data_IF_868468685820
#
_entry.id   IF_868468685820
#
_cell.length_a   1.000
_cell.length_b   1.000
_cell.length_c   1.000
_cell.angle_alpha   90.00
_cell.angle_beta   90.00
_cell.angle_gamma   90.00
#
_symmetry.space_group_name_H-M   'P 1'
#
loop_
_entity.id
_entity.type
_entity.pdbx_description
1 polymer ?
#
# COMPACT_ATOMS: atom_id res chain seq x y z
N UNK A 1 -12.70 20.75 23.95
CA UNK A 1 -13.11 20.61 22.48
C UNK A 1 -12.67 19.65 22.10
N UNK A 2 -13.89 18.60 21.62
CA UNK A 2 -13.63 17.25 20.67
C UNK A 2 -12.33 17.25 20.30
N UNK A 3 -11.80 16.51 20.23
CA UNK A 3 -10.63 16.09 19.54
C UNK A 3 -10.84 15.27 18.43
N UNK A 4 -10.53 15.64 17.34
CA UNK A 4 -9.98 15.25 16.15
C UNK A 4 -8.85 14.82 15.53
N UNK A 5 -8.61 13.39 14.90
CA UNK A 5 -7.35 12.98 14.76
C UNK A 5 -7.44 12.64 13.18
N UNK A 6 -6.64 13.10 12.23
CA UNK A 6 -6.74 13.33 11.17
C UNK A 6 -5.54 13.00 10.74
N UNK A 7 -5.48 11.66 9.50
CA UNK A 7 -4.54 10.42 9.10
C UNK A 7 -4.44 10.96 7.73
N UNK A 8 -3.30 10.58 7.18
CA UNK A 8 -2.82 10.73 5.77
C UNK A 8 -2.38 9.39 5.16
N UNK A 9 -2.75 9.36 4.20
CA UNK A 9 -2.50 8.11 3.39
C UNK A 9 -1.93 8.20 2.01
N UNK A 10 -0.84 7.87 1.57
CA UNK A 10 -0.20 8.51 0.36
C UNK A 10 -0.24 6.82 -0.72
N UNK A 11 -0.22 6.92 -2.43
CA UNK A 11 -0.36 6.12 -2.38
C UNK A 11 1.12 5.23 -2.75
N UNK A 12 1.82 4.88 -1.77
CA UNK A 12 2.95 4.38 -1.37
C UNK A 12 2.41 3.55 -0.05
N UNK A 13 1.83 3.96 0.66
CA UNK A 13 1.63 3.34 1.80
C UNK A 13 0.73 2.08 1.88
N UNK A 14 0.83 0.66 2.44
CA UNK A 14 -0.05 0.15 2.61
C UNK A 14 -1.22 0.48 3.21
N UNK A 15 -2.24 -1.05 3.10
CA UNK A 15 -3.36 -0.71 3.68
C UNK A 15 -3.36 -0.22 5.29
N UNK A 16 -3.70 0.78 6.16
CA UNK A 16 -3.82 1.15 7.07
C UNK A 16 -2.19 2.03 7.71
N UNK A 17 -1.54 1.99 6.84
CA UNK A 17 -0.49 2.55 6.88
C UNK A 17 -0.64 4.06 6.72
N UNK A 18 -0.45 4.92 7.46
CA UNK A 18 -0.55 6.32 7.82
C UNK A 18 0.79 6.57 8.19
N UNK A 19 1.46 7.98 6.84
CA UNK A 19 2.35 8.67 7.05
C UNK A 19 2.31 9.72 8.03
N UNK A 20 0.94 10.48 8.79
CA UNK A 20 1.02 11.43 9.87
C UNK A 20 -0.12 10.90 10.42
N UNK A 21 0.03 11.01 11.34
CA UNK A 21 -1.13 11.07 12.29
C UNK A 21 -1.49 12.38 12.75
N UNK A 22 -2.05 13.29 13.41
CA UNK A 22 -2.40 14.00 14.19
C UNK A 22 -3.47 14.83 14.55
N UNK A 23 -3.76 15.50 15.90
CA UNK A 23 -5.01 15.97 16.40
C UNK A 23 -5.15 17.46 15.72
N UNK A 24 -6.09 18.18 14.79
CA UNK A 24 -6.68 18.62 14.27
C UNK A 24 -8.05 19.42 14.38
N UNK A 25 -8.01 20.52 14.50
CA UNK A 25 -8.94 21.34 14.17
C UNK A 25 -10.17 21.28 13.07
N UNK A 26 -11.15 21.80 12.38
CA UNK A 26 -11.97 21.86 11.64
C UNK A 26 -11.20 22.96 10.37
N UNK A 27 -10.71 23.90 10.71
CA UNK A 27 -10.03 24.68 9.50
C UNK A 27 -8.87 23.99 9.09
N UNK A 28 -8.07 23.87 10.17
CA UNK A 28 -7.02 22.72 9.63
C UNK A 28 -7.25 21.37 8.85
N UNK A 29 -8.17 20.79 9.36
CA UNK A 29 -8.37 19.40 8.53
C UNK A 29 -9.11 20.24 7.20
N UNK A 30 -9.57 21.08 6.72
CA UNK A 30 -10.33 21.26 5.97
C UNK A 30 -9.07 21.91 4.81
N UNK A 31 -8.15 22.64 5.42
CA UNK A 31 -6.80 22.98 4.63
C UNK A 31 -5.97 21.62 4.46
N UNK A 32 -5.92 20.67 5.00
CA UNK A 32 -5.46 19.94 4.88
C UNK A 32 -5.79 18.71 3.53
N UNK A 33 -7.31 18.78 3.52
CA UNK A 33 -7.55 18.30 2.45
C UNK A 33 -7.73 19.54 1.13
N UNK A 34 -7.18 20.62 1.36
CA UNK A 34 -7.16 21.39 0.15
C UNK A 34 -6.08 21.27 -0.51
N UNK A 35 -4.67 21.52 0.21
CA UNK A 35 -3.65 21.10 0.07
C UNK A 35 -3.21 19.70 -0.32
N UNK A 36 -3.65 18.59 0.06
CA UNK A 36 -3.41 17.25 -0.19
C UNK A 36 -3.26 16.99 -1.77
N UNK A 37 -2.30 16.18 -2.00
CA UNK A 37 -1.81 16.16 -3.61
C UNK A 37 -2.25 15.32 -4.29
N UNK A 38 -4.05 15.44 -4.47
CA UNK A 38 -4.89 14.84 -4.94
C UNK A 38 -3.97 14.62 -6.22
N UNK A 39 -4.24 15.45 -7.05
CA UNK A 39 -3.67 14.81 -8.37
C UNK A 39 -2.72 13.78 -8.89
N UNK A 40 -1.35 14.32 -7.99
CA UNK A 40 -0.22 13.61 -7.92
C UNK A 40 -0.27 12.56 -7.54
N UNK A 41 -1.14 11.93 -6.64
CA UNK A 41 -1.42 10.78 -5.71
C UNK A 41 -2.37 9.64 -6.76
N UNK A 42 -3.26 10.49 -7.43
CA UNK A 42 -4.48 9.47 -8.37
C UNK A 42 -3.47 8.59 -8.97
N UNK A 43 -4.66 7.44 -8.57
CA UNK A 43 -3.67 5.71 -9.04
C UNK A 43 -5.13 5.24 -10.25
N UNK A 44 -4.85 4.26 -10.49
CA UNK A 44 -5.74 3.85 -11.78
C UNK A 44 -6.61 2.74 -10.40
N UNK A 45 -6.29 2.05 -9.63
CA UNK A 45 -7.23 1.37 -8.77
C UNK A 45 -7.84 2.72 -7.60
N UNK A 46 -8.98 2.61 -7.47
CA UNK A 46 -9.65 3.75 -7.46
C UNK A 46 -10.78 3.28 -6.07
N UNK A 47 -10.04 2.58 -4.98
CA UNK A 47 -10.79 2.24 -3.59
C UNK A 47 -10.36 2.78 -2.52
N UNK A 48 -11.11 2.01 -1.39
CA UNK A 48 -11.06 2.11 0.33
C UNK A 48 -9.40 1.95 0.29
N UNK A 49 -8.49 1.77 -0.07
CA UNK A 49 -7.08 0.99 -0.13
C UNK A 49 -5.99 2.26 -0.14
N UNK A 50 -6.69 3.53 -1.52
CA UNK A 50 -6.50 4.54 -2.28
C UNK A 50 -5.86 5.52 -1.22
N UNK A 51 -5.13 6.56 -2.04
CA UNK A 51 -4.11 7.91 -1.04
C UNK A 51 -6.03 8.47 -0.92
N UNK A 52 -5.59 9.19 0.73
CA UNK A 52 -6.48 9.09 1.46
C UNK A 52 -6.06 10.34 2.42
N UNK A 53 -7.43 10.83 2.88
CA UNK A 53 -7.53 11.56 4.36
C UNK A 53 -8.54 11.09 5.16
N UNK A 54 -7.64 10.36 6.15
CA UNK A 54 -9.19 9.39 7.16
C UNK A 54 -9.00 10.76 8.20
N UNK A 55 -10.20 11.03 9.00
CA UNK A 55 -10.59 11.75 10.45
C UNK A 55 -11.04 10.37 11.13
N UNK A 56 -10.77 10.28 12.74
CA UNK A 56 -11.24 9.83 13.34
C UNK A 56 -11.80 11.03 14.69
N UNK A 57 -13.46 10.93 14.54
CA UNK A 57 -13.86 11.43 15.92
C UNK A 57 -13.53 11.18 17.03
N UNK A 58 -13.99 12.25 18.30
CA UNK A 58 -14.11 11.86 19.84
C UNK A 58 -14.93 10.68 20.16
N UNK A 59 -15.99 10.42 19.27
CA UNK A 59 -16.93 8.69 19.56
C UNK A 59 -16.22 7.85 18.71
N UNK A 60 -15.22 7.64 18.40
CA UNK A 60 -14.19 6.70 17.41
C UNK A 60 -15.27 6.45 16.43
N UNK A 61 -16.01 7.07 15.56
CA UNK A 61 -16.67 7.13 14.26
C UNK A 61 -15.52 7.60 13.05
N UNK A 62 -15.46 7.08 12.04
CA UNK A 62 -14.47 7.67 10.91
C UNK A 62 -14.97 8.14 9.95
N UNK A 63 -14.13 9.02 9.37
CA UNK A 63 -14.72 9.67 7.93
C UNK A 63 -13.54 9.85 7.11
N UNK A 64 -13.90 8.69 6.10
CA UNK A 64 -12.33 8.85 4.89
C UNK A 64 -12.37 9.33 3.72
N UNK A 65 -11.88 9.96 3.09
CA UNK A 65 -12.43 11.15 2.14
C UNK A 65 -10.87 10.53 0.96
N UNK A 66 -10.68 9.49 0.01
CA UNK A 66 -10.07 8.70 -0.81
C UNK A 66 -11.15 9.76 -2.53
N UNK A 67 -9.56 9.54 -3.19
CA UNK A 67 -9.49 9.51 -4.48
C UNK A 67 -10.51 8.84 -5.37
N UNK A 68 -11.83 9.31 -6.36
CA UNK A 68 -12.29 8.73 -6.97
C UNK A 68 -12.49 9.22 -8.49
N UNK A 69 -12.44 8.55 -9.42
CA UNK A 69 -11.88 8.46 -10.99
C UNK A 69 -12.81 9.64 -11.54
N UNK A 70 -12.03 10.38 -12.31
CA UNK A 70 -12.13 11.70 -13.26
C UNK A 70 -11.63 12.73 -12.50
N UNK A 71 -11.40 12.70 -11.11
CA UNK A 71 -11.08 14.36 -10.43
C UNK A 71 -12.42 14.29 -9.59
N UNK A 72 -12.73 13.21 -9.33
CA UNK A 72 -14.03 12.69 -8.86
C UNK A 72 -13.47 12.38 -6.76
N UNK A 73 -14.38 11.71 -5.67
CA UNK A 73 -13.97 11.53 -4.61
C UNK A 73 -15.09 10.77 -4.13
N UNK A 74 -14.77 9.83 -3.03
CA UNK A 74 -15.53 8.84 -2.68
C UNK A 74 -15.12 9.31 -0.85
N UNK A 75 -16.15 9.15 -0.10
CA UNK A 75 -16.18 8.95 0.83
C UNK A 75 -16.81 7.98 1.83
N UNK A 76 -15.85 7.31 3.02
CA UNK A 76 -16.37 6.53 3.75
C UNK A 76 -16.27 6.20 5.13
N UNK A 77 -17.70 6.16 5.55
CA UNK A 77 -18.35 6.53 6.90
C UNK A 77 -18.16 4.81 7.75
N UNK A 78 -17.45 5.33 8.62
CA UNK A 78 -17.57 3.93 9.19
C UNK A 78 -17.86 4.25 11.02
N UNK A 79 -19.25 4.02 11.50
CA UNK A 79 -19.36 4.09 12.71
C UNK A 79 -18.82 2.97 13.99
N UNK A 80 -19.20 3.71 15.19
CA UNK A 80 -18.55 2.64 16.27
C UNK A 80 -19.68 1.28 16.11
N UNK A 81 -20.35 0.85 15.85
CA UNK A 81 -20.84 -0.17 15.55
C UNK A 81 -20.42 -0.80 14.30
N UNK A 82 -19.86 -0.84 13.90
CA UNK A 82 -18.65 -1.22 12.44
C UNK A 82 -19.78 -0.81 11.31
N UNK A 83 -20.68 -0.44 11.40
CA UNK A 83 -21.52 0.41 9.57
C UNK A 83 -20.82 0.74 8.93
N UNK A 84 -20.47 0.33 7.60
CA UNK A 84 -19.82 1.20 6.91
C UNK A 84 -21.04 1.46 6.01
N UNK A 85 -20.48 2.46 5.52
CA UNK A 85 -21.53 3.72 4.23
C UNK A 85 -20.89 4.16 3.54
N UNK A 86 -21.15 4.24 2.17
CA UNK A 86 -19.94 4.82 1.05
C UNK A 86 -20.71 5.72 0.43
N UNK A 87 -20.04 6.80 -0.07
CA UNK A 87 -20.60 7.65 -1.10
C UNK A 87 -19.45 8.20 -1.92
N UNK A 88 -19.89 7.49 -3.32
CA UNK A 88 -19.08 7.71 -4.74
C UNK A 88 -19.08 8.86 -5.49
N UNK A 89 -18.40 9.51 -6.22
CA UNK A 89 -18.35 10.05 -7.33
C UNK A 89 -19.08 11.63 -7.20
N UNK A 90 -18.69 12.00 -5.89
CA UNK A 90 -18.92 13.82 -5.52
C UNK A 90 -17.81 14.54 -6.13
N UNK A 91 -18.14 15.85 -5.89
CA UNK A 91 -17.21 17.16 -6.07
C UNK A 91 -16.49 16.94 -4.43
N UNK A 92 -15.65 18.10 -4.50
CA UNK A 92 -14.55 18.53 -3.42
C UNK A 92 -15.67 19.30 -2.04
N UNK A 93 -16.54 20.01 -2.82
CA UNK A 93 -17.63 20.87 -1.92
C UNK A 93 -18.44 20.05 -1.10
N UNK A 94 -18.76 18.90 -1.39
CA UNK A 94 -19.12 17.61 -0.97
C UNK A 94 -17.98 16.98 0.31
N UNK A 95 -17.25 17.10 -0.16
CA UNK A 95 -16.46 15.91 1.05
C UNK A 95 -16.03 17.51 2.20
N UNK A 96 -16.09 18.93 1.85
CA UNK A 96 -15.81 20.04 2.98
C UNK A 96 -17.06 19.76 3.39
N UNK A 97 -18.47 19.39 3.28
CA UNK A 97 -19.69 19.89 3.80
C UNK A 97 -19.39 18.26 4.36
N UNK A 98 -19.42 17.17 4.25
CA UNK A 98 -19.35 16.35 5.10
C UNK A 98 -18.57 16.54 6.21
N UNK A 99 -16.76 16.79 5.96
CA UNK A 99 -16.12 17.33 7.25
C UNK A 99 -16.80 17.95 8.01
N UNK A 100 -17.58 19.20 7.61
CA UNK A 100 -18.10 19.94 8.50
C UNK A 100 -19.20 19.15 9.48
N UNK A 101 -20.10 18.60 8.61
CA UNK A 101 -20.77 17.74 9.55
C UNK A 101 -20.34 16.43 10.20
N UNK A 102 -19.53 16.11 10.51
CA UNK A 102 -18.46 15.44 11.25
C UNK A 102 -18.22 15.92 12.55
N UNK A 103 -17.29 17.28 12.17
CA UNK A 103 -17.44 17.67 13.44
C UNK A 103 -18.38 18.61 14.16
N UNK A 104 -19.68 18.58 13.77
CA UNK A 104 -20.38 19.01 14.17
C UNK A 104 -21.53 17.80 14.62
N UNK A 105 -21.19 16.79 14.56
CA UNK A 105 -22.14 15.24 15.07
C UNK A 105 -23.68 15.58 14.19
N UNK A 106 -23.61 15.64 13.01
CA UNK A 106 -24.57 15.48 12.40
C UNK A 106 -24.55 15.26 10.84
N UNK A 107 -23.77 14.15 10.70
CA UNK A 107 -23.30 13.55 9.48
C UNK A 107 -24.87 12.76 8.63
N UNK A 108 -24.98 13.46 7.39
CA UNK A 108 -26.09 12.89 6.73
C UNK A 108 -25.78 11.81 6.32
N UNK A 109 -26.26 10.40 7.07
CA UNK A 109 -25.77 9.03 6.43
C UNK A 109 -27.32 8.42 5.54
N UNK A 110 -28.60 9.26 4.72
CA UNK A 110 -29.29 9.09 3.89
C UNK A 110 -28.78 9.24 3.08
N UNK A 111 -27.62 9.85 2.16
CA UNK A 111 -27.19 10.38 1.61
C UNK A 111 -25.77 9.46 1.15
N UNK A 112 -25.63 8.47 2.10
CA UNK A 112 -24.42 7.17 2.13
C UNK A 112 -25.51 5.89 1.52
N UNK A 113 -24.78 5.38 0.83
CA UNK A 113 -25.28 3.71 0.60
C UNK A 113 -24.55 2.64 1.96
N UNK A 114 -25.67 2.44 2.48
CA UNK A 114 -25.09 1.09 3.74
C UNK A 114 -24.39 0.24 3.12
N UNK A 115 -23.94 -0.54 3.70
CA UNK A 115 -23.30 -1.41 3.37
C UNK A 115 -23.66 -2.81 4.75
N UNK A 116 -24.24 -3.78 4.35
CA UNK A 116 -24.82 -4.49 5.52
C UNK A 116 -23.53 -5.75 5.83
N UNK A 117 -22.78 -6.16 5.20
CA UNK A 117 -21.91 -7.27 5.31
C UNK A 117 -20.40 -7.25 5.16
N UNK A 118 -19.96 -6.29 5.43
CA UNK A 118 -18.66 -6.46 5.15
C UNK A 118 -17.15 -6.69 6.07
N UNK A 119 -16.87 -7.75 6.26
CA UNK A 119 -15.97 -7.68 7.30
C UNK A 119 -14.53 -7.40 6.90
N UNK A 120 -13.85 -6.83 7.84
CA UNK A 120 -12.59 -6.71 7.37
C UNK A 120 -12.17 -5.08 7.26
N UNK A 121 -13.07 -4.33 6.75
CA UNK A 121 -13.02 -2.67 5.84
C UNK A 121 -12.98 -2.05 7.39
N UNK A 122 -12.69 -2.35 8.89
CA UNK A 122 -12.48 -1.61 9.69
C UNK A 122 -10.64 -1.63 9.65
N UNK A 123 -10.23 -2.41 8.99
CA UNK A 123 -8.62 -2.26 8.63
C UNK A 123 -8.22 -1.31 7.77
N UNK A 124 -8.92 -0.37 7.12
CA UNK A 124 -8.65 0.42 6.21
C UNK A 124 -8.30 1.75 6.72
N UNK A 125 -9.20 1.62 8.13
CA UNK A 125 -9.25 2.66 8.82
C UNK A 125 -8.17 3.19 10.34
N UNK A 126 -7.86 1.74 10.90
CA UNK A 126 -7.18 1.35 11.64
C UNK A 126 -6.03 1.85 11.37
N UNK A 127 -4.86 2.84 12.38
CA UNK A 127 -3.62 2.28 12.31
C UNK A 127 -2.88 1.03 12.21
N UNK A 128 -2.43 0.22 11.34
CA UNK A 128 -1.66 -0.71 12.21
C UNK A 128 0.14 -0.52 12.12
N UNK A 129 0.39 -1.15 12.91
CA UNK A 129 1.89 -1.02 13.14
C UNK A 129 2.97 -1.73 11.73
N UNK A 130 3.76 -0.70 11.26
CA UNK A 130 4.46 -1.71 10.07
C UNK A 130 5.94 -1.31 10.46
N UNK A 131 5.81 -2.09 11.35
CA UNK A 131 7.39 -2.91 11.63
C UNK A 131 7.53 -3.57 10.51
N UNK A 132 8.87 -3.30 9.61
CA UNK A 132 9.20 -3.94 8.62
C UNK A 132 10.36 -4.98 9.12
N UNK A 133 9.66 -6.31 9.97
CA UNK A 133 10.52 -7.57 10.60
C UNK A 133 11.41 -8.20 9.58
N UNK A 134 12.52 -8.12 9.47
CA UNK A 134 13.14 -8.91 8.52
C UNK A 134 13.42 -10.34 9.15
N UNK A 135 11.88 -11.34 8.81
CA UNK A 135 12.41 -12.25 9.62
C UNK A 135 13.45 -13.12 9.77
N UNK A 136 14.13 -13.35 10.22
CA UNK A 136 15.73 -14.38 10.67
C UNK A 136 15.71 -15.45 9.82
N UNK A 137 14.56 -16.21 9.48
CA UNK A 137 14.67 -17.09 8.69
C UNK A 137 15.01 -16.74 7.11
N UNK A 138 14.66 -16.04 6.98
CA UNK A 138 14.80 -15.11 5.38
C UNK A 138 16.47 -14.92 5.25
N UNK A 139 16.71 -14.62 6.50
CA UNK A 139 18.17 -13.98 6.54
C UNK A 139 19.04 -15.31 6.65
N UNK A 140 18.80 -16.60 7.15
CA UNK A 140 19.43 -17.15 7.17
C UNK A 140 19.67 -17.96 6.10
N UNK A 141 18.31 -18.19 5.12
CA UNK A 141 18.55 -18.84 4.25
C UNK A 141 18.71 -18.33 3.32
N UNK A 142 18.94 -17.00 2.78
CA UNK A 142 19.56 -16.19 1.97
C UNK A 142 21.27 -16.37 1.68
N UNK A 143 21.95 -16.44 3.40
CA UNK A 143 23.13 -17.07 3.77
C UNK A 143 23.66 -18.01 3.36
N UNK A 144 22.86 -18.82 3.28
CA UNK A 144 23.21 -20.47 3.39
C UNK A 144 22.69 -20.77 1.77
N UNK A 145 22.33 -19.65 0.98
CA UNK A 145 22.12 -20.28 -0.61
C UNK A 145 23.61 -19.24 -0.78
N UNK A 146 23.99 -18.23 -0.46
CA UNK A 146 25.19 -17.45 -1.10
C UNK A 146 26.58 -18.20 -0.39
N UNK A 147 26.65 -18.86 0.93
CA UNK A 147 27.81 -19.77 1.23
C UNK A 147 27.18 -21.22 0.56
N UNK A 148 26.89 -21.79 0.07
CA UNK A 148 26.57 -23.02 -0.78
C UNK A 148 26.72 -23.00 -1.82
N UNK A 149 26.39 -21.56 -2.62
CA UNK A 149 27.08 -21.00 -4.10
C UNK A 149 28.13 -21.14 -4.43
N UNK A 150 28.88 -20.01 -3.11
CA UNK A 150 30.09 -20.01 -3.12
C UNK A 150 31.20 -21.49 -2.81
N UNK A 151 30.68 -22.33 -1.74
CA UNK A 151 31.76 -23.66 -1.45
C UNK A 151 31.58 -24.65 -3.06
N UNK A 152 30.22 -24.54 -3.40
CA UNK A 152 29.82 -25.13 -4.98
C UNK A 152 30.94 -24.53 -5.84
N UNK A 153 31.10 -23.24 -6.11
CA UNK A 153 32.36 -22.81 -7.15
C UNK A 153 33.42 -22.64 -6.49
N UNK A 154 34.25 -22.96 -5.48
CA UNK A 154 35.38 -23.50 -4.84
C UNK A 154 35.36 -24.83 -5.26
N UNK A 155 34.67 -26.17 -5.48
CA UNK A 155 34.64 -26.98 -5.10
C UNK A 155 34.63 -27.31 -7.27
N UNK A 156 34.09 -26.76 -7.94
CA UNK A 156 34.55 -26.67 -9.32
C UNK A 156 35.70 -25.80 -9.46
N UNK A 157 36.27 -25.19 -8.98
CA UNK A 157 37.59 -24.41 -9.09
C UNK A 157 38.63 -25.48 -9.19
N UNK A 158 38.96 -26.59 -8.02
CA UNK A 158 39.46 -26.98 -7.61
C UNK A 158 39.43 -28.77 -9.11
N UNK A 159 38.14 -29.32 -8.96
CA UNK A 159 37.95 -29.37 -10.40
C UNK A 159 38.31 -29.49 -11.21
N UNK A 160 38.24 -28.17 -11.70
CA UNK A 160 38.72 -27.63 -12.73
C UNK A 160 40.34 -27.70 -13.16
N UNK A 161 41.25 -27.33 -12.24
CA UNK A 161 42.80 -27.47 -11.74
C UNK A 161 43.06 -28.41 -12.91
N UNK A 162 42.57 -30.02 -12.19
CA UNK A 162 42.98 -31.35 -12.79
C UNK A 162 41.99 -31.76 -14.12
N UNK A 163 41.81 -31.07 -15.11
CA UNK A 163 41.05 -30.82 -16.41
C UNK A 163 42.07 -30.13 -17.54
N UNK A 164 42.15 -30.60 -18.44
CA UNK A 164 42.62 -29.90 -20.14
C UNK A 164 41.82 -28.86 -19.92
N UNK A 165 42.49 -27.77 -20.37
CA UNK A 165 41.78 -25.85 -20.56
C UNK A 165 40.52 -26.06 -21.68
N UNK A 166 40.16 -27.41 -22.44
CA UNK A 166 39.33 -27.05 -23.45
C UNK A 166 37.90 -28.04 -22.05
N UNK A 167 37.88 -28.61 -21.67
CA UNK A 167 36.96 -29.44 -21.01
C UNK A 167 36.42 -28.14 -19.44
N UNK A 168 37.58 -27.39 -19.40
CA UNK A 168 37.12 -26.26 -17.81
C UNK A 168 36.27 -25.25 -19.15
N UNK A 169 36.53 -25.03 -19.84
CA UNK A 169 35.12 -24.06 -20.81
C UNK A 169 33.79 -24.32 -20.76
N UNK A 170 33.93 -26.16 -20.99
CA UNK A 170 32.37 -26.60 -20.65
C UNK A 170 31.90 -25.99 -19.74
N UNK A 171 32.17 -26.63 -18.09
CA UNK A 171 31.85 -26.64 -17.25
C UNK A 171 31.44 -24.86 -17.12
N UNK A 172 32.04 -23.71 -17.58
CA UNK A 172 31.43 -22.69 -17.09
C UNK A 172 30.78 -22.16 -17.87
N UNK A 173 30.63 -22.47 -19.10
CA UNK A 173 29.75 -21.94 -20.01
C UNK A 173 28.03 -22.19 -20.24
N UNK A 174 28.30 -23.94 -19.75
CA UNK A 174 26.50 -24.39 -19.96
C UNK A 174 26.07 -23.59 -18.60
N UNK A 175 26.86 -24.03 -17.68
CA UNK A 175 25.63 -23.17 -16.22
C UNK A 175 25.65 -21.71 -16.15
N UNK A 176 26.58 -20.62 -16.87
CA UNK A 176 26.27 -19.14 -16.88
C UNK A 176 24.79 -19.09 -18.29
N UNK A 177 24.73 -20.10 -19.39
CA UNK A 177 24.26 -20.23 -20.54
C UNK A 177 22.32 -20.24 -19.76
N UNK A 178 22.81 -21.13 -18.87
CA UNK A 178 21.15 -21.66 -17.80
C UNK A 178 20.99 -20.43 -17.00
N UNK A 179 22.16 -19.92 -16.17
CA UNK A 179 21.67 -18.68 -15.36
C UNK A 179 21.14 -17.53 -16.07
N UNK A 180 21.50 -17.33 -17.35
CA UNK A 180 21.21 -16.54 -18.26
C UNK A 180 19.78 -16.41 -18.62
N UNK A 181 19.41 -17.93 -19.13
CA UNK A 181 18.49 -18.13 -19.27
C UNK A 181 17.25 -17.52 -17.97
N UNK A 182 17.10 -18.10 -16.96
CA UNK A 182 16.63 -18.19 -15.87
C UNK A 182 16.22 -16.80 -15.58
N UNK A 183 17.49 -15.87 -15.51
CA UNK A 183 17.62 -14.09 -15.65
C UNK A 183 16.32 -13.49 -16.29
N UNK A 184 17.09 -13.99 -17.76
CA UNK A 184 16.02 -13.27 -18.85
C UNK A 184 14.47 -13.50 -18.53
N UNK A 185 14.26 -15.20 -18.28
CA UNK A 185 12.88 -15.37 -17.91
C UNK A 185 12.20 -14.59 -17.03
N UNK A 186 13.06 -14.53 -15.99
CA UNK A 186 12.53 -12.91 -14.36
C UNK A 186 12.20 -11.77 -15.12
N UNK A 187 13.21 -11.76 -15.35
CA UNK A 187 12.85 -10.20 -15.96
C UNK A 187 11.91 -9.97 -17.13
N UNK A 188 11.80 -10.65 -17.65
CA UNK A 188 10.70 -10.69 -18.81
C UNK A 188 9.33 -10.72 -17.75
N UNK A 189 9.03 -11.48 -16.72
CA UNK A 189 7.65 -11.59 -15.98
C UNK A 189 7.64 -10.34 -15.13
N UNK A 190 8.82 -9.76 -15.24
CA UNK A 190 8.21 -8.63 -14.31
C UNK A 190 8.44 -7.25 -15.16
N UNK A 191 8.73 -7.17 -16.13
CA UNK A 191 8.08 -6.01 -16.95
C UNK A 191 7.00 -6.28 -18.40
N UNK A 192 6.45 -7.75 -18.16
CA UNK A 192 5.27 -8.31 -19.00
C UNK A 192 3.96 -8.19 -18.07
N UNK A 193 4.34 -7.61 -16.60
CA UNK A 193 2.79 -6.96 -15.64
C UNK A 193 2.75 -5.50 -15.81
N UNK A 194 3.50 -4.64 -17.13
CA UNK A 194 3.60 -3.60 -16.95
C UNK A 194 2.16 -3.34 -18.45
N UNK A 195 1.89 -4.06 -19.32
CA UNK A 195 1.45 -3.81 -20.54
C UNK A 195 -0.28 -4.96 -21.07
N UNK A 196 -0.92 -5.10 -19.69
CA UNK A 196 -2.30 -5.29 -19.88
C UNK A 196 -2.81 -4.10 -19.15
N UNK A 197 -2.82 -2.80 -19.83
CA UNK A 197 -4.12 -1.68 -19.42
C UNK A 197 -3.82 -1.05 -20.91
#
# INVERSE_FOLDING_TARGET
>A
MPEFISKLQYKTCEDGEYYEEKSRTLDETITLIKEFPWVREQYADVELTGPSVTILDSQGNYLKAGIYFGGRFSLYYLDTKNHFYELKQINIDKVYNAVIELFNGQIDLQSFKKHSLEFGKKNYFLTKNFEYGIKLWKVIMISVFWNSAFIFLLFLSVAAIQMKPAEISIIFIIPTLIIGRIIARILKNTTGSETNI
#
